data_IF_446602236622
#
_entry.id   IF_446602236622
#
_cell.length_a   1.000
_cell.length_b   1.000
_cell.length_c   1.000
_cell.angle_alpha   90.00
_cell.angle_beta   90.00
_cell.angle_gamma   90.00
#
_symmetry.space_group_name_H-M   'P 1'
#
loop_
_entity.id
_entity.type
_entity.pdbx_description
1 polymer ?
#
# COMPACT_ATOMS: atom_id res chain seq x y z
N UNK A 1 -29.65 -1.20 26.57
CA UNK A 1 -29.26 -0.37 27.37
C UNK A 1 -28.87 0.52 25.67
N UNK A 2 -29.47 1.47 25.45
CA UNK A 2 -29.13 2.77 24.34
C UNK A 2 -27.79 2.49 24.51
N UNK A 3 -27.35 2.64 23.46
CA UNK A 3 -25.83 2.91 23.65
C UNK A 3 -25.81 4.62 23.68
N UNK A 4 -25.15 5.28 24.41
CA UNK A 4 -25.27 7.26 23.74
C UNK A 4 -24.85 7.10 22.59
N UNK A 5 -25.91 8.19 22.08
CA UNK A 5 -25.15 9.34 20.39
C UNK A 5 -23.65 9.00 20.36
N UNK A 6 -22.97 8.93 19.87
CA UNK A 6 -21.65 9.07 19.05
C UNK A 6 -21.28 10.69 19.13
N UNK A 7 -20.94 11.29 20.21
CA UNK A 7 -20.87 12.56 20.05
C UNK A 7 -19.75 13.12 18.69
N UNK A 8 -20.48 13.87 17.54
CA UNK A 8 -18.99 14.07 16.92
C UNK A 8 -19.06 15.43 16.56
N UNK A 9 -18.11 16.12 17.11
CA UNK A 9 -17.95 17.66 16.66
C UNK A 9 -16.29 17.99 15.85
N UNK A 10 -16.38 19.36 15.20
CA UNK A 10 -15.49 19.87 14.64
C UNK A 10 -14.74 20.56 15.92
N UNK A 11 -13.42 21.09 15.70
CA UNK A 11 -12.62 21.51 16.64
C UNK A 11 -11.49 22.60 15.79
N UNK A 12 -11.83 23.55 16.00
CA UNK A 12 -10.10 24.32 15.71
C UNK A 12 -9.80 24.39 16.60
N UNK A 13 -8.16 24.03 16.40
CA UNK A 13 -7.52 24.06 17.72
C UNK A 13 -6.30 24.83 17.78
N UNK A 14 -6.07 25.30 16.72
CA UNK A 14 -4.31 26.31 16.43
C UNK A 14 -4.46 28.34 16.55
N UNK A 15 -5.63 28.57 16.03
CA UNK A 15 -5.96 30.01 16.08
C UNK A 15 -6.70 30.12 17.14
N UNK A 16 -7.76 30.56 16.42
CA UNK A 16 -9.18 31.60 17.48
C UNK A 16 -9.59 30.44 17.68
N UNK A 17 -10.11 29.24 19.02
CA UNK A 17 -10.58 27.91 19.32
C UNK A 17 -12.10 28.02 18.88
N UNK A 18 -12.63 27.41 17.79
CA UNK A 18 -14.20 26.94 18.43
C UNK A 18 -14.36 25.65 18.02
N UNK A 19 -15.41 25.30 18.56
CA UNK A 19 -15.89 23.99 17.98
C UNK A 19 -17.68 24.28 17.90
N UNK A 20 -17.83 23.14 16.60
CA UNK A 20 -19.36 23.12 16.27
C UNK A 20 -19.48 21.51 16.36
N UNK A 21 -20.90 21.28 17.03
CA UNK A 21 -21.66 19.79 17.64
C UNK A 21 -21.85 19.63 15.76
N UNK A 22 -21.75 18.25 15.39
CA UNK A 22 -22.06 17.76 14.04
C UNK A 22 -22.42 16.52 14.84
N UNK A 23 -23.51 16.36 15.85
CA UNK A 23 -23.63 14.55 16.53
C UNK A 23 -25.15 14.37 15.39
N UNK A 24 -25.59 15.34 14.97
CA UNK A 24 -26.83 14.78 13.84
C UNK A 24 -26.73 15.44 12.75
N UNK A 25 -25.55 15.82 12.29
CA UNK A 25 -24.86 15.24 11.06
C UNK A 25 -24.50 14.38 10.30
N UNK A 26 -25.52 14.50 9.12
CA UNK A 26 -24.85 12.86 8.03
C UNK A 26 -23.78 13.27 7.23
N UNK A 27 -23.10 14.27 6.95
CA UNK A 27 -21.92 15.05 6.07
C UNK A 27 -21.07 15.51 6.64
N UNK A 28 -19.75 15.96 6.65
CA UNK A 28 -18.93 17.09 6.70
C UNK A 28 -17.95 16.72 5.64
N UNK A 29 -18.13 18.57 4.77
CA UNK A 29 -17.49 18.48 4.31
C UNK A 29 -16.59 20.19 4.29
N UNK A 30 -15.26 19.80 4.60
CA UNK A 30 -14.21 20.55 5.38
C UNK A 30 -12.94 20.63 3.85
N UNK A 31 -12.56 22.26 3.82
CA UNK A 31 -11.92 23.19 2.82
C UNK A 31 -11.07 23.63 4.08
N UNK A 32 -9.31 23.23 3.70
CA UNK A 32 -8.70 24.35 4.53
C UNK A 32 -8.14 25.76 3.83
N UNK A 33 -8.23 25.86 2.67
CA UNK A 33 -8.45 26.73 1.93
C UNK A 33 -7.08 27.36 1.32
N UNK A 34 -6.36 28.57 1.95
CA UNK A 34 -5.27 28.82 2.15
C UNK A 34 -4.46 28.57 2.74
N UNK A 35 -3.11 28.34 2.58
CA UNK A 35 -1.78 28.29 3.92
C UNK A 35 -1.97 26.89 4.44
N UNK A 36 -0.55 26.50 4.57
CA UNK A 36 -0.39 24.83 4.82
C UNK A 36 -1.53 24.26 6.27
N UNK A 37 -2.39 23.27 5.93
CA UNK A 37 -3.76 23.21 6.88
C UNK A 37 -3.32 21.65 7.36
N UNK A 38 -3.25 21.26 8.88
CA UNK A 38 -3.73 20.17 9.08
C UNK A 38 -4.93 19.87 9.41
N UNK A 39 -5.43 18.66 8.93
CA UNK A 39 -6.99 18.27 8.85
C UNK A 39 -7.28 16.92 9.45
N UNK A 40 -7.64 16.33 10.78
CA UNK A 40 -7.37 15.41 11.10
C UNK A 40 -8.52 14.63 11.39
N UNK A 41 -8.96 13.50 11.07
CA UNK A 41 -10.45 12.84 11.73
C UNK A 41 -10.14 11.46 12.27
N UNK A 42 -8.88 11.07 13.24
CA UNK A 42 -8.41 9.74 13.37
C UNK A 42 -9.32 9.36 14.52
N UNK A 43 -9.74 10.39 15.29
CA UNK A 43 -11.44 10.03 16.40
C UNK A 43 -12.63 9.37 15.66
N UNK A 44 -12.55 9.57 14.38
CA UNK A 44 -13.83 9.43 14.27
C UNK A 44 -14.38 8.53 13.63
N UNK A 45 -15.06 7.25 14.18
CA UNK A 45 -15.65 5.82 14.18
C UNK A 45 -16.27 5.92 12.99
N UNK A 46 -16.39 4.46 11.88
CA UNK A 46 -16.78 4.22 11.05
C UNK A 46 -18.31 4.24 10.99
N UNK A 47 -18.80 4.87 10.19
CA UNK A 47 -20.39 4.89 9.46
C UNK A 47 -21.10 5.98 10.47
N UNK A 48 -20.28 6.84 11.04
CA UNK A 48 -20.60 8.31 12.04
C UNK A 48 -21.08 9.40 11.29
N UNK A 49 -20.21 9.61 10.22
CA UNK A 49 -20.74 10.53 9.31
C UNK A 49 -20.03 10.40 7.99
N UNK A 50 -20.14 10.87 6.57
CA UNK A 50 -19.75 10.56 5.65
C UNK A 50 -18.95 11.85 5.75
N UNK A 51 -17.25 11.46 5.34
CA UNK A 51 -16.41 12.36 5.31
C UNK A 51 -16.08 12.93 3.94
N UNK A 52 -15.49 14.37 3.86
CA UNK A 52 -14.87 14.50 2.49
C UNK A 52 -13.99 16.08 3.19
N UNK A 53 -12.54 15.69 2.98
CA UNK A 53 -11.24 16.50 3.24
C UNK A 53 -10.35 17.15 2.16
N UNK A 54 -10.69 18.34 1.66
CA UNK A 54 -10.15 18.77 0.64
C UNK A 54 -8.85 20.38 1.52
N UNK A 55 -7.35 19.61 1.19
CA UNK A 55 -6.78 20.91 1.30
C UNK A 55 -6.42 21.86 1.12
N UNK A 56 -6.84 22.39 -0.21
CA UNK A 56 -7.32 23.75 -0.65
C UNK A 56 -5.92 24.45 -2.29
N UNK A 57 -6.15 25.29 -2.14
CA UNK A 57 -5.40 25.37 -3.43
C UNK A 57 -3.50 26.33 -2.87
N UNK A 58 -2.54 25.84 -3.36
CA UNK A 58 -1.12 26.30 -3.95
C UNK A 58 -0.25 25.62 -2.37
N UNK A 59 -0.92 25.00 -1.76
CA UNK A 59 0.17 24.97 -0.18
C UNK A 59 0.08 24.06 0.04
N UNK A 60 1.44 23.26 1.04
CA UNK A 60 1.37 21.94 1.51
C UNK A 60 0.41 21.41 2.79
N UNK A 61 -0.47 20.25 2.45
CA UNK A 61 -1.23 20.29 3.33
C UNK A 61 -1.20 18.68 4.13
N UNK A 62 -1.78 18.32 5.17
CA UNK A 62 -2.14 17.52 5.71
C UNK A 62 -3.44 16.96 6.38
N UNK A 63 -3.72 15.60 5.48
CA UNK A 63 -5.01 14.93 5.45
C UNK A 63 -4.66 13.76 6.22
N UNK A 64 -5.58 13.74 7.14
CA UNK A 64 -5.66 12.05 8.15
C UNK A 64 -7.15 12.24 8.21
N UNK A 65 -7.38 10.78 7.47
CA UNK A 65 -8.86 10.26 7.20
C UNK A 65 -9.30 9.63 8.68
N UNK A 66 -10.78 9.47 8.72
CA UNK A 66 -11.52 8.99 9.71
C UNK A 66 -11.29 7.31 9.67
N UNK A 67 -12.03 6.65 10.36
CA UNK A 67 -12.06 5.10 10.15
C UNK A 67 -13.32 4.64 9.42
N UNK A 68 -14.04 5.48 8.52
CA UNK A 68 -15.00 5.23 7.64
C UNK A 68 -14.56 5.38 6.61
N UNK A 69 -15.46 5.81 5.36
CA UNK A 69 -15.06 5.83 4.21
C UNK A 69 -15.27 7.39 3.41
N UNK A 70 -14.28 7.27 3.27
CA UNK A 70 -13.37 8.97 3.27
C UNK A 70 -13.48 9.33 1.31
N UNK A 71 -13.61 10.74 1.26
CA UNK A 71 -13.08 11.08 0.14
C UNK A 71 -12.22 12.75 0.69
N UNK A 72 -10.40 11.98 0.32
CA UNK A 72 -9.71 13.14 0.01
C UNK A 72 -9.01 13.91 -0.80
N UNK A 73 -8.98 15.04 -0.80
CA UNK A 73 -8.42 15.79 -2.06
C UNK A 73 -7.05 16.78 -1.56
N UNK A 74 -6.41 16.47 -1.52
CA UNK A 74 -4.57 17.32 -1.58
C UNK A 74 -5.00 18.93 -1.61
N UNK A 75 -5.10 18.74 -2.97
CA UNK A 75 -5.43 19.66 -3.76
C UNK A 75 -4.01 20.52 -4.29
N UNK A 76 -3.82 21.61 -4.68
CA UNK A 76 -2.23 22.24 -5.34
C UNK A 76 -1.17 22.27 -3.91
N UNK A 77 -0.14 21.48 -3.99
CA UNK A 77 0.42 21.72 -2.87
C UNK A 77 1.31 20.20 -2.56
N UNK A 78 2.67 20.25 -2.23
CA UNK A 78 3.31 18.84 -1.82
C UNK A 78 2.38 18.47 -0.39
N UNK A 79 1.58 17.50 -1.05
CA UNK A 79 0.60 17.11 0.30
C UNK A 79 1.09 15.72 0.78
N UNK A 80 0.52 15.41 2.24
CA UNK A 80 0.49 14.18 2.98
C UNK A 80 -0.65 13.78 3.07
N UNK A 81 -1.37 12.65 2.65
CA UNK A 81 -2.41 12.30 3.06
C UNK A 81 -2.54 10.55 3.68
N UNK A 82 -3.35 10.41 4.86
CA UNK A 82 -3.85 8.85 5.40
C UNK A 82 -4.84 8.60 5.48
N UNK A 83 -5.81 7.88 4.72
CA UNK A 83 -6.39 7.39 4.44
C UNK A 83 -7.01 7.21 5.55
N UNK A 84 -6.36 6.44 6.62
CA UNK A 84 -6.57 5.61 7.96
C UNK A 84 -7.97 3.96 7.08
N UNK A 85 -8.52 3.88 8.49
CA UNK A 85 -9.57 2.57 8.17
C UNK A 85 -10.19 3.04 7.12
N UNK A 86 -10.59 2.36 6.02
CA UNK A 86 -12.07 3.22 5.15
C UNK A 86 -11.69 2.16 3.91
N UNK A 87 -12.86 2.32 2.92
CA UNK A 87 -12.53 2.32 1.51
C UNK A 87 -12.37 3.61 0.70
N UNK A 88 -10.90 4.47 0.75
CA UNK A 88 -11.15 5.53 0.38
C UNK A 88 -11.03 5.73 -0.68
N UNK A 89 -11.16 7.55 -1.61
CA UNK A 89 -10.90 7.59 -2.20
C UNK A 89 -9.98 8.92 -2.05
N UNK A 90 -9.34 8.90 -3.13
CA UNK A 90 -7.69 9.71 -2.32
C UNK A 90 -7.65 10.11 -3.50
N UNK A 91 -7.16 11.88 -3.95
CA UNK A 91 -6.41 12.56 -4.83
C UNK A 91 -5.86 13.05 -4.22
N UNK A 92 -4.56 13.16 -4.99
CA UNK A 92 -3.53 14.13 -4.52
C UNK A 92 -3.54 15.43 -5.05
N UNK A 93 -3.32 15.47 -6.39
CA UNK A 93 -4.02 16.64 -7.32
C UNK A 93 -2.35 17.04 -7.28
N UNK A 94 -1.85 18.09 -7.35
CA UNK A 94 -1.07 19.35 -8.27
C UNK A 94 0.49 19.47 -7.62
N UNK A 95 1.19 18.55 -7.52
CA UNK A 95 2.48 18.94 -6.42
C UNK A 95 3.66 17.39 -6.62
N UNK A 96 4.29 17.50 -5.45
CA UNK A 96 4.56 15.93 -5.35
C UNK A 96 4.56 15.39 -4.30
N UNK A 97 3.01 14.38 -4.17
CA UNK A 97 2.65 14.16 -2.70
C UNK A 97 2.94 12.99 -2.38
N UNK A 98 2.67 12.71 -1.36
CA UNK A 98 2.63 10.94 -0.67
C UNK A 98 1.25 10.64 0.11
N UNK A 99 0.72 10.00 -0.54
CA UNK A 99 0.00 8.75 0.20
C UNK A 99 0.70 8.05 1.37
N UNK A 100 -0.24 7.85 2.32
CA UNK A 100 0.88 6.31 3.20
C UNK A 100 -0.81 5.49 3.29
N UNK A 101 -0.60 4.40 3.43
CA UNK A 101 -1.31 3.03 3.38
C UNK A 101 -0.62 1.91 4.78
N UNK A 102 -1.72 1.96 5.63
CA UNK A 102 -1.11 1.22 6.61
C UNK A 102 -2.14 -0.30 6.82
N UNK A 103 -1.61 -1.85 7.35
CA UNK A 103 -2.34 -2.62 7.94
C UNK A 103 -3.19 -2.73 8.07
N UNK A 104 -4.49 -2.75 7.55
CA UNK A 104 -5.88 -2.61 8.55
C UNK A 104 -6.83 -1.73 7.84
N UNK A 105 -6.12 -0.82 6.95
CA UNK A 105 -6.54 0.38 6.24
C UNK A 105 -8.06 0.39 5.22
N UNK A 106 -7.61 -1.30 4.41
CA UNK A 106 -9.03 -1.35 3.78
C UNK A 106 -8.61 -1.20 2.13
N UNK A 107 -9.69 -1.26 1.23
CA UNK A 107 -9.15 -1.46 -0.45
C UNK A 107 -9.41 0.66 -1.10
N UNK A 108 -8.25 0.64 -1.30
CA UNK A 108 -8.47 2.41 -1.52
C UNK A 108 -8.35 2.67 -3.10
N UNK A 109 -8.69 3.54 -3.58
CA UNK A 109 -8.37 4.52 -4.85
C UNK A 109 -7.63 5.60 -4.97
N UNK A 110 -6.26 5.77 -5.39
CA UNK A 110 -5.44 6.60 -4.94
C UNK A 110 -5.13 7.18 -6.24
N UNK A 111 -5.18 8.71 -6.69
CA UNK A 111 -4.97 9.07 -7.83
C UNK A 111 -3.63 10.28 -7.48
N UNK A 112 -2.51 10.36 -8.21
CA UNK A 112 -1.11 11.03 -7.79
C UNK A 112 -1.76 12.77 -8.59
N UNK A 113 -2.17 12.53 -9.73
CA UNK A 113 -2.87 13.52 -10.80
C UNK A 113 -1.52 14.32 -11.54
N UNK A 114 -1.10 15.23 -10.59
CA UNK A 114 0.31 16.06 -11.37
C UNK A 114 1.27 16.14 -10.41
N UNK A 115 2.41 15.86 -10.84
CA UNK A 115 4.06 15.94 -10.16
C UNK A 115 4.62 14.80 -9.85
N UNK A 116 5.45 14.69 -8.65
CA UNK A 116 5.78 13.34 -8.72
C UNK A 116 5.97 12.97 -7.17
N UNK A 117 4.43 11.47 -7.43
CA UNK A 117 3.72 11.62 -6.30
C UNK A 117 4.44 10.00 -5.94
N UNK A 118 4.32 9.45 -4.55
CA UNK A 118 4.23 8.59 -3.85
C UNK A 118 3.48 7.59 -3.09
N UNK A 119 2.97 6.34 -3.64
CA UNK A 119 1.85 5.53 -2.51
C UNK A 119 3.07 5.07 -1.50
N UNK A 120 2.93 4.79 -0.46
CA UNK A 120 3.75 4.34 0.81
C UNK A 120 2.61 3.61 1.32
N UNK A 121 3.22 1.60 1.14
CA UNK A 121 2.39 1.25 1.53
C UNK A 121 3.09 0.32 2.82
N UNK A 122 2.39 0.14 4.10
CA UNK A 122 2.87 -0.60 5.14
C UNK A 122 2.54 -1.59 5.30
N UNK A 123 2.96 -3.02 5.46
CA UNK A 123 2.43 -4.43 5.49
C UNK A 123 2.58 -4.39 6.87
N UNK A 124 2.05 -5.80 7.29
CA UNK A 124 1.47 -6.40 8.86
C UNK A 124 2.70 -6.53 9.34
N UNK A 125 2.90 -7.08 11.07
CA UNK A 125 3.56 -7.87 11.26
C UNK A 125 4.26 -9.33 11.10
N UNK A 126 2.81 -9.72 10.21
CA UNK A 126 2.64 -11.35 9.81
C UNK A 126 2.87 -11.33 8.57
N UNK A 127 3.89 -12.37 7.97
CA UNK A 127 4.37 -12.61 6.59
C UNK A 127 3.02 -12.14 5.57
N UNK A 128 3.64 -11.25 4.69
CA UNK A 128 2.26 -10.60 3.78
C UNK A 128 2.71 -11.39 2.53
N UNK A 129 1.55 -11.64 1.64
CA UNK A 129 2.05 -12.16 0.30
C UNK A 129 1.42 -11.10 -0.92
N UNK A 130 2.17 -10.46 -1.14
CA UNK A 130 2.07 -8.81 -2.07
C UNK A 130 2.17 -9.59 -3.89
N UNK A 131 1.15 -8.76 -4.41
CA UNK A 131 1.21 -8.87 -5.69
C UNK A 131 1.16 -8.01 -6.47
N UNK A 132 1.67 -7.07 -7.31
CA UNK A 132 2.14 -5.68 -7.67
C UNK A 132 1.63 -6.56 -9.29
N UNK A 133 0.84 -5.59 -10.08
CA UNK A 133 0.44 -5.45 -11.38
C UNK A 133 0.10 -4.48 -12.34
N UNK A 134 0.15 -4.51 -13.74
CA UNK A 134 -0.56 -3.00 -14.28
C UNK A 134 -1.62 -3.31 -14.71
N UNK A 135 -2.30 -2.44 -14.69
CA UNK A 135 -3.97 -2.38 -14.30
C UNK A 135 -5.14 -2.18 -15.54
N UNK A 136 -3.91 -2.13 -16.85
CA UNK A 136 -4.36 -1.69 -17.82
C UNK A 136 -5.63 -0.45 -18.44
N UNK A 137 -4.52 0.31 -19.20
CA UNK A 137 -5.91 1.51 -19.32
C UNK A 137 -6.74 1.53 -20.41
N UNK A 138 -7.93 2.44 -20.62
CA UNK A 138 -8.34 3.10 -21.93
C UNK A 138 -9.57 3.62 -21.50
N UNK A 139 -9.98 4.76 -20.95
CA UNK A 139 -11.40 5.64 -20.82
C UNK A 139 -11.28 6.81 -19.35
N UNK A 140 -10.20 7.85 -19.23
CA UNK A 140 -10.64 8.25 -17.79
C UNK A 140 -10.41 8.05 -16.78
N UNK A 141 -9.06 7.95 -16.03
CA UNK A 141 -9.29 7.85 -14.40
C UNK A 141 -8.49 5.99 -14.66
N UNK A 142 -7.48 5.63 -15.86
CA UNK A 142 -7.37 4.34 -15.98
C UNK A 142 -5.96 4.32 -14.70
N UNK A 143 -6.10 3.02 -13.44
CA UNK A 143 -5.40 3.08 -12.28
C UNK A 143 -3.99 2.66 -13.47
N UNK A 144 -3.16 2.99 -13.43
CA UNK A 144 -1.55 2.45 -14.00
C UNK A 144 -0.94 0.95 -13.41
N UNK A 145 -1.15 0.92 -11.53
CA UNK A 145 -1.06 0.05 -11.10
C UNK A 145 -2.27 -0.86 -10.30
N UNK A 146 -2.30 -2.08 -9.69
CA UNK A 146 -2.68 -2.42 -8.85
C UNK A 146 -1.71 -3.22 -7.82
N UNK A 147 -2.04 -2.69 -6.37
CA UNK A 147 -1.29 -3.09 -5.34
C UNK A 147 -2.03 -4.43 -4.83
N UNK A 148 -2.25 -5.76 -4.51
CA UNK A 148 -3.15 -6.47 -3.82
C UNK A 148 -1.97 -7.58 -2.62
N UNK A 149 -2.66 -7.62 -1.39
CA UNK A 149 -1.99 -8.60 -0.08
C UNK A 149 -3.45 -9.82 -0.88
N UNK A 150 -2.73 -10.78 -1.03
CA UNK A 150 -3.67 -12.20 -1.26
C UNK A 150 -4.16 -13.37 -0.14
N UNK A 151 -3.60 -12.92 0.71
CA UNK A 151 -3.24 -13.69 2.12
C UNK A 151 -3.76 -12.39 3.73
N UNK A 152 -4.08 -13.11 4.50
CA UNK A 152 -4.22 -12.36 5.91
C UNK A 152 -5.57 -12.05 5.88
N UNK A 153 -6.24 -10.33 6.28
CA UNK A 153 -7.43 -9.65 5.17
C UNK A 153 -7.06 -9.59 3.62
N UNK A 154 -7.17 -10.00 2.73
CA UNK A 154 -7.21 -9.48 1.70
C UNK A 154 -7.68 -8.18 1.45
N UNK A 155 -6.45 -7.33 0.82
CA UNK A 155 -7.12 -5.78 0.09
C UNK A 155 -6.56 -5.57 -1.19
N UNK A 156 -7.22 -4.50 -1.99
CA UNK A 156 -6.67 -3.94 -2.97
C UNK A 156 -6.33 -2.40 -2.90
N UNK A 157 -4.89 -1.84 -3.96
CA UNK A 157 -5.07 -0.24 -3.38
C UNK A 157 -4.82 -0.22 -5.37
N UNK A 158 -6.09 0.33 -5.69
CA UNK A 158 -6.36 1.02 -7.44
C UNK A 158 -5.17 1.92 -7.36
N UNK A 159 -3.96 2.59 -8.55
CA UNK A 159 -3.38 3.92 -8.28
C UNK A 159 -2.85 4.13 -9.70
N UNK A 160 -3.48 5.28 -10.08
CA UNK A 160 -4.08 6.12 -11.20
C UNK A 160 -2.60 7.62 -10.92
N UNK A 161 -2.18 7.57 -11.97
CA UNK A 161 -1.21 8.64 -12.24
C UNK A 161 -0.10 8.79 -11.28
N UNK A 162 0.45 7.87 -10.24
CA UNK A 162 1.47 7.54 -9.29
C UNK A 162 2.82 7.67 -10.08
N UNK A 163 4.17 8.28 -9.19
CA UNK A 163 5.46 7.95 -10.07
C UNK A 163 6.19 7.02 -9.59
N UNK A 164 5.75 6.90 -7.89
CA UNK A 164 6.45 6.05 -7.04
C UNK A 164 5.97 5.12 -6.71
N UNK A 165 5.59 3.65 -6.26
CA UNK A 165 5.30 2.98 -5.06
C UNK A 165 5.97 2.34 -3.96
N UNK A 166 6.45 2.58 -2.72
CA UNK A 166 7.07 2.26 -1.83
C UNK A 166 6.25 0.58 -1.33
N UNK A 167 7.31 -0.13 -1.12
CA UNK A 167 6.35 -1.32 -0.27
C UNK A 167 6.79 -1.78 0.99
N UNK A 168 6.55 -1.57 2.22
CA UNK A 168 7.90 -2.21 3.23
C UNK A 168 6.65 -3.44 3.95
N UNK A 169 7.70 -3.94 3.84
CA UNK A 169 6.94 -6.08 4.16
C UNK A 169 6.99 -5.75 6.23
N UNK A 170 7.92 -5.07 6.65
CA UNK A 170 8.09 -4.47 7.94
C UNK A 170 8.70 -6.20 8.38
N UNK A 171 7.64 -7.04 9.20
CA UNK A 171 7.90 -8.24 9.91
C UNK A 171 7.19 -9.19 9.43
N UNK A 172 7.68 -10.71 9.89
CA UNK A 172 7.02 -11.76 9.15
C UNK A 172 7.78 -11.94 7.99
N UNK A 173 7.30 -13.39 7.46
CA UNK A 173 7.93 -14.21 6.15
C UNK A 173 7.17 -13.39 4.89
N UNK A 174 7.80 -12.65 4.49
CA UNK A 174 6.82 -11.52 3.14
C UNK A 174 7.15 -12.55 1.75
N UNK A 175 6.50 -12.35 0.75
CA UNK A 175 6.42 -12.52 -0.17
C UNK A 175 6.02 -11.82 -1.36
N UNK A 176 6.64 -11.10 -2.37
CA UNK A 176 6.61 -10.46 -3.36
C UNK A 176 6.24 -10.67 -4.86
N UNK A 177 5.30 -10.62 -5.80
CA UNK A 177 5.39 -10.65 -6.84
C UNK A 177 5.15 -9.69 -7.40
N UNK A 178 6.13 -8.76 -8.46
CA UNK A 178 5.73 -7.64 -9.11
C UNK A 178 6.07 -8.06 -10.69
N UNK A 179 5.55 -7.04 -11.46
CA UNK A 179 6.11 -6.92 -12.65
C UNK A 179 6.17 -5.64 -12.93
N UNK A 180 7.21 -5.06 -13.97
CA UNK A 180 7.52 -3.95 -14.63
C UNK A 180 6.14 -3.09 -14.75
N UNK A 181 5.87 -2.22 -14.18
CA UNK A 181 4.84 -0.96 -14.64
C UNK A 181 5.76 0.18 -15.30
N UNK A 182 5.13 0.63 -16.53
CA UNK A 182 5.09 2.23 -16.96
C UNK A 182 5.02 2.85 -16.10
N UNK A 183 5.97 3.96 -16.06
CA UNK A 183 6.04 5.39 -15.45
C UNK A 183 6.35 5.11 -13.87
N UNK A 184 6.12 3.60 -13.39
CA UNK A 184 5.63 3.92 -11.76
C UNK A 184 7.15 3.02 -11.41
N UNK A 185 8.33 3.65 -10.59
CA UNK A 185 8.97 3.51 -10.17
C UNK A 185 8.33 2.46 -8.75
N UNK A 186 9.08 1.16 -8.63
CA UNK A 186 9.22 0.48 -7.48
C UNK A 186 10.06 0.42 -6.38
N UNK A 187 10.08 0.63 -5.16
CA UNK A 187 11.00 0.18 -3.85
C UNK A 187 10.18 -0.73 -3.06
N UNK A 188 10.60 -1.59 -2.89
CA UNK A 188 10.69 -3.15 -2.48
C UNK A 188 11.17 -3.09 -1.47
N UNK A 189 10.88 -3.45 0.26
CA UNK A 189 11.60 -3.65 1.35
C UNK A 189 11.26 -4.82 1.77
N UNK A 190 11.68 -6.29 1.79
CA UNK A 190 11.44 -7.56 2.60
C UNK A 190 11.47 -7.41 4.20
N UNK A 191 11.70 -6.42 4.65
CA UNK A 191 12.00 -5.92 5.97
C UNK A 191 13.11 -6.36 6.81
N UNK A 192 13.03 -6.97 7.85
CA UNK A 192 13.67 -7.16 9.28
C UNK A 192 14.39 -8.50 9.05
N UNK A 193 15.34 -8.67 8.48
CA UNK A 193 15.35 -10.56 7.64
C UNK A 193 16.70 -10.84 8.91
N UNK A 194 17.09 -9.75 9.43
CA UNK A 194 17.85 -10.32 10.65
C UNK A 194 17.02 -11.06 12.20
N UNK A 195 15.71 -10.62 11.61
CA UNK A 195 14.19 -11.38 12.93
C UNK A 195 13.38 -12.19 12.13
N UNK A 196 13.77 -12.23 11.13
CA UNK A 196 12.20 -12.62 10.12
C UNK A 196 13.02 -13.26 8.95
N UNK A 197 13.82 -14.16 8.59
CA UNK A 197 14.39 -14.48 7.48
C UNK A 197 13.93 -15.40 6.77
N UNK A 198 13.54 -15.19 5.48
CA UNK A 198 13.06 -16.06 4.83
C UNK A 198 11.73 -15.21 3.64
N UNK A 199 12.19 -13.52 3.37
CA UNK A 199 11.31 -13.10 2.67
C UNK A 199 12.04 -13.22 1.23
N UNK A 200 10.64 -13.40 0.21
CA UNK A 200 10.82 -13.84 -1.08
C UNK A 200 10.55 -12.61 -2.19
N UNK A 201 11.05 -12.46 -3.22
CA UNK A 201 11.17 -11.28 -4.55
C UNK A 201 10.74 -12.48 -5.56
N UNK A 202 9.65 -12.38 -6.54
CA UNK A 202 9.80 -12.88 -7.97
C UNK A 202 9.19 -11.39 -8.95
N UNK A 203 10.22 -11.15 -9.34
CA UNK A 203 9.99 -10.12 -10.65
C UNK A 203 9.52 -10.45 -12.09
N UNK A 204 8.19 -10.63 -12.85
CA UNK A 204 8.02 -11.20 -13.90
C UNK A 204 8.52 -10.64 -15.15
N UNK A 205 9.22 -11.46 -15.71
CA UNK A 205 9.92 -11.46 -17.13
C UNK A 205 11.29 -10.87 -17.03
N UNK A 206 11.65 -10.48 -15.12
CA UNK A 206 13.45 -10.85 -15.26
C UNK A 206 13.82 -12.14 -14.91
N UNK A 207 14.63 -12.63 -16.22
CA UNK A 207 15.36 -13.79 -16.04
C UNK A 207 16.77 -13.77 -15.48
N UNK A 208 17.29 -12.62 -15.19
CA UNK A 208 18.64 -12.45 -14.15
C UNK A 208 18.57 -12.84 -13.05
N UNK A 209 19.46 -13.18 -11.92
CA UNK A 209 19.77 -12.73 -10.32
C UNK A 209 19.63 -11.75 -9.56
N UNK A 210 18.53 -11.97 -8.91
CA UNK A 210 17.99 -11.17 -8.19
C UNK A 210 19.16 -10.41 -6.40
N UNK A 211 19.55 -11.51 -6.94
CA UNK A 211 21.01 -11.66 -5.24
C UNK A 211 22.10 -10.40 -6.06
N UNK A 212 22.05 -10.40 -7.22
CA UNK A 212 23.66 -9.53 -8.14
C UNK A 212 22.49 -8.33 -8.32
N UNK A 213 21.62 -7.78 -8.84
CA UNK A 213 21.06 -6.95 -9.39
C UNK A 213 19.60 -6.15 -8.18
N UNK A 214 20.26 -5.20 -7.37
CA UNK A 214 19.56 -4.49 -7.05
C UNK A 214 18.45 -3.83 -7.09
N UNK A 215 19.20 -3.48 -8.13
CA UNK A 215 17.38 -2.42 -9.33
C UNK A 215 17.66 -3.20 -10.62
N UNK A 216 16.36 -3.54 -10.89
CA UNK A 216 15.64 -4.36 -11.89
C UNK A 216 15.55 -3.44 -12.83
N UNK A 217 15.77 -3.51 -14.27
CA UNK A 217 15.27 -2.78 -15.10
C UNK A 217 14.59 -3.96 -16.40
N UNK A 218 13.35 -3.09 -16.78
CA UNK A 218 12.87 -4.28 -17.47
C UNK A 218 12.23 -3.44 -18.89
N UNK A 219 12.17 -3.88 -19.86
CA UNK A 219 12.22 -3.07 -21.15
C UNK A 219 10.89 -1.95 -21.00
N UNK A 220 10.34 -1.17 -21.04
CA UNK A 220 9.09 -0.34 -21.40
C UNK A 220 8.70 0.18 -19.98
N UNK A 221 9.24 -0.18 -18.67
CA UNK A 221 8.82 -0.27 -17.28
C UNK A 221 9.60 0.78 -16.58
N UNK A 222 9.42 1.31 -15.50
CA UNK A 222 10.34 1.86 -14.78
C UNK A 222 10.89 1.03 -13.79
N UNK A 223 12.26 1.30 -12.95
CA UNK A 223 13.09 0.62 -12.42
C UNK A 223 12.49 0.08 -11.37
N UNK A 224 12.71 -1.16 -10.79
CA UNK A 224 12.28 -1.77 -9.42
C UNK A 224 13.74 -1.88 -8.56
N UNK A 225 13.90 -1.23 -7.63
CA UNK A 225 15.20 -1.46 -6.61
C UNK A 225 14.12 -2.03 -5.67
N UNK A 226 15.23 -2.89 -4.81
CA UNK A 226 14.81 -4.05 -3.78
C UNK A 226 15.67 -4.17 -3.13
N UNK A 227 15.71 -4.70 -1.71
CA UNK A 227 16.14 -4.91 -0.33
C UNK A 227 15.98 -5.89 0.32
N UNK A 228 16.44 -6.44 1.37
CA UNK A 228 16.06 -7.28 2.20
C UNK A 228 15.49 -8.59 2.35
N UNK A 229 15.32 -9.01 0.87
CA UNK A 229 15.39 -9.81 0.64
C UNK A 229 16.17 -11.19 0.92
N UNK A 230 15.89 -12.79 0.80
CA UNK A 230 16.15 -13.62 1.36
C UNK A 230 16.11 -14.73 -0.54
N UNK A 231 17.43 -14.71 -1.36
CA UNK A 231 17.36 -15.35 -2.44
C UNK A 231 18.12 -17.06 -2.20
N UNK A 232 17.26 -17.95 -2.51
CA UNK A 232 17.68 -19.16 -2.16
C UNK A 232 18.87 -19.22 -3.10
N UNK A 233 20.05 -19.87 -3.18
CA UNK A 233 21.15 -20.25 -3.72
C UNK A 233 20.39 -20.87 -5.40
N UNK A 234 21.05 -20.61 -6.38
CA UNK A 234 20.77 -21.02 -7.49
C UNK A 234 20.34 -22.28 -7.91
N UNK A 235 19.48 -23.17 -7.77
CA UNK A 235 19.88 -24.38 -8.25
C UNK A 235 19.13 -24.56 -9.91
N UNK A 236 20.71 -24.91 -10.56
CA UNK A 236 20.18 -24.76 -12.08
C UNK A 236 19.35 -25.71 -12.03
N UNK A 237 18.04 -25.56 -13.36
CA UNK A 237 16.97 -26.31 -13.89
C UNK A 237 15.67 -26.03 -12.87
N UNK A 238 15.48 -25.22 -11.63
CA UNK A 238 13.93 -25.17 -11.05
C UNK A 238 13.85 -23.82 -11.42
N UNK A 239 12.19 -23.40 -11.46
CA UNK A 239 11.88 -22.28 -11.88
C UNK A 239 12.04 -21.41 -10.03
N UNK A 240 12.28 -20.42 -10.24
CA UNK A 240 12.06 -19.80 -8.72
C UNK A 240 10.75 -19.41 -8.84
N UNK A 241 10.19 -20.13 -8.52
CA UNK A 241 8.41 -20.16 -8.33
C UNK A 241 8.08 -19.82 -6.62
N UNK A 242 7.34 -18.70 -6.60
CA UNK A 242 6.89 -18.08 -5.28
C UNK A 242 6.07 -19.51 -4.89
N UNK A 243 5.66 -19.90 -3.60
CA UNK A 243 5.02 -20.71 -3.02
C UNK A 243 3.63 -20.35 -3.34
N UNK A 244 3.50 -20.23 -4.59
CA UNK A 244 2.07 -20.56 -5.11
C UNK A 244 1.16 -21.67 -3.98
N UNK A 245 0.84 -21.81 -3.07
CA UNK A 245 0.12 -22.98 -2.70
C UNK A 245 0.16 -24.08 -2.36
N UNK A 246 1.56 -24.75 -3.25
CA UNK A 246 2.22 -25.96 -3.58
C UNK A 246 2.85 -26.18 -2.10
N UNK A 247 1.79 -26.85 -0.91
CA UNK A 247 2.95 -27.33 0.30
C UNK A 247 3.57 -28.61 0.48
N UNK A 248 4.00 -29.33 -1.29
CA UNK A 248 5.06 -30.08 -1.29
C UNK A 248 6.67 -29.67 -1.75
N UNK A 249 6.54 -28.13 -2.54
CA UNK A 249 7.72 -27.44 -2.53
C UNK A 249 8.47 -27.02 -1.47
N UNK A 250 7.45 -26.44 -0.25
CA UNK A 250 8.54 -25.73 0.96
C UNK A 250 8.66 -27.19 2.03
N UNK A 251 7.93 -28.34 2.06
CA UNK A 251 8.88 -29.16 2.70
C UNK A 251 9.66 -30.03 2.17
N UNK A 252 9.57 -30.40 0.61
CA UNK A 252 11.05 -30.87 0.07
C UNK A 252 12.33 -29.93 0.23
N UNK A 253 12.08 -28.63 0.70
CA UNK A 253 13.32 -27.80 0.55
C UNK A 253 13.37 -27.92 2.09
N UNK A 254 12.82 -28.01 2.85
CA UNK A 254 12.82 -27.97 4.03
C UNK A 254 13.56 -29.54 4.55
N UNK A 255 13.13 -30.30 4.28
CA UNK A 255 13.99 -31.48 4.32
C UNK A 255 15.19 -31.67 3.71
N UNK A 256 15.60 -31.25 2.60
CA UNK A 256 16.75 -31.53 2.19
C UNK A 256 17.64 -30.45 3.05
N UNK A 257 17.62 -29.07 3.46
CA UNK A 257 17.88 -28.57 3.96
C UNK A 257 18.42 -29.30 5.79
N UNK A 258 17.24 -29.99 6.00
CA UNK A 258 17.53 -30.75 7.63
C UNK A 258 18.19 -32.37 7.24
N UNK A 259 19.16 -32.18 5.77
CA UNK A 259 19.36 -33.89 5.58
C UNK A 259 18.73 -35.22 5.72
N UNK A 260 17.14 -34.85 5.60
CA UNK A 260 16.23 -36.04 5.93
C UNK A 260 15.85 -36.48 4.29
N UNK A 261 16.15 -37.54 4.40
CA UNK A 261 15.86 -37.92 2.52
C UNK A 261 14.91 -38.47 2.69
N UNK A 262 13.61 -37.86 1.90
CA UNK A 262 12.15 -38.02 1.69
C UNK A 262 12.17 -39.34 0.55
N UNK A 263 11.87 -40.49 0.61
CA UNK A 263 11.97 -41.57 -0.26
C UNK A 263 10.30 -41.67 -0.53
N UNK A 264 9.70 -40.86 -1.90
CA UNK A 264 8.68 -40.68 -2.19
C UNK A 264 8.10 -42.17 -2.45
N UNK A 265 7.03 -42.75 -1.78
CA UNK A 265 6.51 -44.09 -1.81
C UNK A 265 5.39 -43.67 -2.96
N UNK A 266 5.67 -43.64 -4.11
CA UNK A 266 4.25 -44.37 -5.19
C UNK A 266 4.07 -45.62 -4.71
N UNK A 267 2.63 -45.05 -4.61
CA UNK A 267 1.57 -46.46 -4.49
C UNK A 267 1.15 -46.31 -5.96
N UNK A 268 1.05 -47.48 -7.15
CA UNK A 268 0.33 -47.53 -8.17
C UNK A 268 -1.06 -47.58 -8.11
#
# INVERSE_FOLDING_TARGET
MGTAPVEVRFDRTNLVPFGIDLTSVESLDMNGGDGNDQISAEGLPSGVIRLTLNGGLADDDTLTGSSGVDALNGGDGNDTVDGNPGNDSITLGIGNDTNTWNNGDNTDTVSGDGGTDTQIVNGASAGDQFEIRSSGGATRGAANALFRRTNLVPFDILLSDMDNLAVNGLDGVDAFSTEGIAGISQVLDGGSPATFPGDALEVLGFAGDLASTPVVTLAGSAPIAHANFEFAPAVAGIPRSIPTLDRLGLILLALAMMGVTARALMRR
#
